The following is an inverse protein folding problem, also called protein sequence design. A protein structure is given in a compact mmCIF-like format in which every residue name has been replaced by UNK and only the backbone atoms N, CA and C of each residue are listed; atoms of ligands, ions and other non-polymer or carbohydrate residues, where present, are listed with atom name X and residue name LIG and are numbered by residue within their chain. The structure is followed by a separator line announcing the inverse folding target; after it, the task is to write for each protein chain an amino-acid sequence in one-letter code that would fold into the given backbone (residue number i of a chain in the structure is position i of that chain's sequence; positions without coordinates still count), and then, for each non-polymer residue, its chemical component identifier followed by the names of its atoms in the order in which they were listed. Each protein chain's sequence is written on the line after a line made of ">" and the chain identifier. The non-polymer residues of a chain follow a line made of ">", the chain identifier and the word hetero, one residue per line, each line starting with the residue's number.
data_IF_403468065849
#
_entry.id   IF_403468065849
#
_cell.length_a   1.000
_cell.length_b   1.000
_cell.length_c   1.000
_cell.angle_alpha   90.00
_cell.angle_beta   90.00
_cell.angle_gamma   90.00
#
_symmetry.space_group_name_H-M   'P 1'
#
loop_
_entity.id
_entity.type
_entity.pdbx_description
1 polymer ?
#
# COMPACT_ATOMS: atom_id res chain seq x y z
N UNK A 1 -18.99 -5.70 14.80
CA UNK A 1 -17.58 -5.44 14.24
C UNK A 1 -16.70 -6.40 14.97
N UNK A 2 -16.07 -7.30 14.27
CA UNK A 2 -14.82 -7.73 14.45
C UNK A 2 -13.70 -7.43 14.70
N UNK A 3 -12.74 -7.19 15.45
CA UNK A 3 -11.36 -6.52 15.42
C UNK A 3 -10.38 -8.15 15.62
N UNK A 4 -9.60 -8.11 14.63
CA UNK A 4 -8.48 -8.95 14.33
C UNK A 4 -6.98 -8.34 15.85
N UNK A 5 -7.19 -9.84 16.17
CA UNK A 5 -5.02 -9.05 16.72
C UNK A 5 -4.33 -10.67 15.88
N UNK A 6 -3.18 -9.63 15.26
CA UNK A 6 -2.38 -10.31 14.35
C UNK A 6 -1.72 -10.84 14.93
N UNK A 7 -0.56 -12.46 14.73
CA UNK A 7 0.45 -12.66 15.11
C UNK A 7 1.37 -12.28 14.05
N UNK A 8 2.51 -11.20 14.06
CA UNK A 8 3.52 -10.72 13.28
C UNK A 8 4.38 -11.54 13.15
N UNK A 9 4.65 -12.64 14.00
CA UNK A 9 6.03 -13.42 14.38
C UNK A 9 5.62 -14.81 13.22
N UNK A 10 4.20 -15.17 12.71
CA UNK A 10 3.67 -16.31 12.19
C UNK A 10 3.27 -16.14 10.90
N UNK A 11 4.42 -16.18 9.70
CA UNK A 11 3.73 -15.53 8.35
C UNK A 11 2.92 -16.38 7.78
N UNK A 12 2.64 -17.79 8.17
CA UNK A 12 1.95 -18.39 7.17
C UNK A 12 0.34 -18.17 7.88
N UNK A 13 -0.14 -18.10 8.93
CA UNK A 13 -1.23 -17.93 9.67
C UNK A 13 -1.47 -16.51 9.53
N UNK A 14 -0.48 -15.49 9.51
CA UNK A 14 -0.92 -14.06 8.77
C UNK A 14 -1.08 -13.90 7.59
N UNK A 15 -0.25 -14.05 6.24
CA UNK A 15 -1.44 -14.07 5.20
C UNK A 15 -2.58 -14.65 4.79
N UNK A 16 -3.16 -15.87 5.63
CA UNK A 16 -4.05 -16.25 5.95
C UNK A 16 -5.20 -15.39 6.17
N UNK A 17 -4.75 -14.79 7.63
CA UNK A 17 -5.95 -13.70 8.32
C UNK A 17 -5.78 -12.71 7.47
N UNK A 18 -4.66 -12.13 6.92
CA UNK A 18 -4.80 -10.77 6.14
C UNK A 18 -5.77 -11.04 4.44
N UNK A 19 -5.74 -12.27 3.99
CA UNK A 19 -6.41 -12.70 3.08
C UNK A 19 -8.24 -12.67 3.58
N UNK A 20 -8.50 -13.07 4.64
CA UNK A 20 -9.67 -13.04 5.55
C UNK A 20 -10.51 -12.11 5.68
N UNK A 21 -9.19 -11.02 5.99
CA UNK A 21 -9.58 -9.77 6.16
C UNK A 21 -9.80 -9.07 4.96
N UNK A 22 -9.06 -9.35 4.00
CA UNK A 22 -9.21 -8.55 2.95
C UNK A 22 -10.52 -8.27 2.10
N UNK A 23 -11.18 -9.58 1.98
CA UNK A 23 -12.60 -10.15 1.70
C UNK A 23 -13.86 -9.90 2.57
N UNK A 24 -13.68 -9.37 3.88
CA UNK A 24 -14.66 -9.89 4.78
C UNK A 24 -14.81 -8.37 5.47
N UNK A 25 -15.99 -8.08 5.26
CA UNK A 25 -16.90 -6.43 5.23
C UNK A 25 -16.51 -6.11 7.33
N UNK A 26 -16.64 -7.74 8.07
CA UNK A 26 -16.68 -7.40 9.03
C UNK A 26 -15.44 -7.34 10.04
N UNK A 27 -14.56 -7.56 8.81
CA UNK A 27 -13.12 -7.82 9.98
C UNK A 27 -12.19 -6.60 9.73
N UNK A 28 -11.59 -5.79 10.88
CA UNK A 28 -11.01 -5.03 11.12
C UNK A 28 -9.73 -4.99 11.94
N UNK A 29 -8.62 -4.48 10.94
CA UNK A 29 -7.38 -4.46 11.75
C UNK A 29 -7.25 -3.45 13.41
N UNK A 30 -6.75 -3.78 14.51
CA UNK A 30 -6.24 -2.80 15.28
C UNK A 30 -5.88 -1.74 15.13
N UNK A 31 -5.09 -0.58 15.39
CA UNK A 31 -4.68 0.57 15.18
C UNK A 31 -2.63 0.11 14.83
N UNK A 32 -2.53 -0.76 15.59
CA UNK A 32 -1.16 -1.28 16.02
C UNK A 32 -1.04 -1.93 14.81
N UNK A 33 -1.91 -3.07 14.58
CA UNK A 33 -1.70 -3.46 13.23
C UNK A 33 -1.52 -2.56 12.17
N UNK A 34 -2.58 -2.47 11.61
CA UNK A 34 -2.55 -1.02 10.50
C UNK A 34 -1.19 -0.36 10.52
N UNK A 35 -0.46 0.54 11.84
CA UNK A 35 1.09 0.69 11.73
C UNK A 35 1.58 -0.07 11.55
N UNK A 36 1.88 -1.38 11.54
CA UNK A 36 2.71 -2.39 11.35
C UNK A 36 2.67 -2.33 9.81
N UNK A 37 1.72 -2.41 8.91
CA UNK A 37 1.12 -2.24 7.77
C UNK A 37 1.80 -1.01 6.57
N UNK A 38 1.82 0.12 7.43
CA UNK A 38 2.17 1.06 6.77
C UNK A 38 3.54 1.22 6.92
N UNK A 39 4.43 0.58 7.51
CA UNK A 39 5.83 0.70 7.71
C UNK A 39 6.51 -0.10 7.55
N UNK A 40 6.17 -1.68 6.98
CA UNK A 40 6.69 -2.77 6.95
C UNK A 40 6.53 -3.11 5.00
N UNK A 41 7.29 -3.24 4.10
CA UNK A 41 7.02 -3.80 2.91
C UNK A 41 6.64 -4.93 2.61
N UNK A 42 7.38 -5.72 3.68
CA UNK A 42 7.31 -7.11 3.89
C UNK A 42 5.38 -7.20 3.93
N UNK A 43 5.12 -6.73 4.97
CA UNK A 43 3.95 -7.11 5.30
C UNK A 43 2.72 -6.38 4.17
N UNK A 44 3.31 -5.15 3.54
CA UNK A 44 2.83 -4.05 2.64
C UNK A 44 3.06 -5.33 0.99
N UNK A 45 3.52 -5.60 0.65
CA UNK A 45 3.55 -7.01 -0.44
C UNK A 45 2.34 -7.99 -0.34
N UNK A 46 2.34 -8.57 1.14
CA UNK A 46 1.45 -9.58 1.18
C UNK A 46 -0.10 -9.02 0.85
N UNK A 47 -0.48 -7.90 1.62
CA UNK A 47 -2.03 -7.41 0.54
C UNK A 47 -1.83 -6.72 -0.51
N UNK A 48 -1.07 -6.29 -0.80
CA UNK A 48 -0.91 -5.29 -2.04
C UNK A 48 -1.25 -6.22 -3.41
N UNK A 49 -0.85 -7.43 -3.73
CA UNK A 49 -1.83 -8.12 -4.81
C UNK A 49 -3.38 -8.20 -4.98
N UNK A 50 -3.73 -7.45 -3.74
CA UNK A 50 -5.61 -7.70 -3.68
C UNK A 50 -6.37 -6.63 -4.08
N UNK A 51 -5.04 -5.55 -4.18
CA UNK A 51 -5.73 -4.09 -5.15
C UNK A 51 -5.87 -4.13 -6.27
N UNK A 52 -5.55 -5.08 -7.24
CA UNK A 52 -5.86 -5.88 -8.23
C UNK A 52 -7.27 -5.86 -8.89
N UNK A 53 -7.86 -7.00 -7.84
CA UNK A 53 -8.92 -7.54 -7.70
C UNK A 53 -10.28 -6.72 -7.48
N UNK A 54 -10.81 -6.57 -8.58
CA UNK A 54 -12.70 -5.54 -8.16
C UNK A 54 -13.46 -6.20 -7.49
N UNK A 55 -13.21 -7.95 -6.75
CA UNK A 55 -14.31 -8.24 -6.15
C UNK A 55 -13.67 -7.91 -4.48
N UNK A 56 -12.30 -7.47 -4.33
CA UNK A 56 -11.45 -7.19 -2.95
C UNK A 56 -12.70 -6.13 -2.25
N UNK A 57 -13.24 -6.54 -1.59
CA UNK A 57 -13.81 -5.32 -0.27
C UNK A 57 -13.19 -4.24 0.20
N UNK A 58 -11.55 -4.83 0.88
CA UNK A 58 -10.74 -4.04 0.92
C UNK A 58 -10.00 -3.09 0.25
N UNK A 59 -10.10 -3.54 -0.95
CA UNK A 59 -9.61 -2.87 -2.53
C UNK A 59 -9.06 -1.00 -2.11
N UNK A 60 -10.06 -0.46 -2.13
CA UNK A 60 -9.87 1.08 -1.69
C UNK A 60 -9.07 1.33 -0.38
N UNK A 61 -8.98 0.86 0.91
CA UNK A 61 -8.41 0.66 1.84
C UNK A 61 -7.08 0.04 1.42
N UNK A 62 -6.49 -0.63 1.00
CA UNK A 62 -5.55 -1.06 0.82
C UNK A 62 -4.56 -0.27 -0.24
N UNK A 63 -5.07 0.49 -1.22
CA UNK A 63 -4.83 1.89 -2.10
C UNK A 63 -4.69 2.86 -0.57
N UNK A 64 -5.48 2.95 0.04
CA UNK A 64 -5.26 4.14 0.97
C UNK A 64 -4.06 3.88 2.14
N UNK A 65 -3.65 2.66 2.31
CA UNK A 65 -2.38 2.26 2.61
C UNK A 65 -1.30 2.90 2.40
N UNK A 66 -1.56 2.26 0.76
CA UNK A 66 -0.37 2.74 0.08
C UNK A 66 0.00 4.27 0.37
N UNK A 67 -1.01 4.96 -0.28
CA UNK A 67 -0.84 6.57 -0.28
C UNK A 67 -0.32 6.92 0.78
N UNK A 68 -0.68 6.51 1.67
CA UNK A 68 -0.49 6.88 2.84
C UNK A 68 1.51 6.50 3.66
N UNK A 69 1.87 5.45 3.04
CA UNK A 69 3.16 4.94 3.22
C UNK A 69 3.67 6.02 2.18
N UNK A 70 3.71 6.28 1.05
CA UNK A 70 3.73 7.23 -0.19
C UNK A 70 4.18 8.77 0.86
N UNK A 71 2.91 9.09 1.31
CA UNK A 71 2.71 9.95 2.50
C UNK A 71 4.11 10.27 3.44
N UNK A 72 4.22 9.16 3.85
CA UNK A 72 5.12 9.40 5.51
C UNK A 72 6.71 9.30 4.61
N UNK A 73 6.76 8.28 3.59
CA UNK A 73 8.37 8.22 2.77
C UNK A 73 8.47 9.63 2.20
N UNK A 74 7.32 10.57 1.83
CA UNK A 74 7.42 11.86 1.07
C UNK A 74 7.52 13.48 2.11
N UNK A 75 6.88 12.88 3.48
CA UNK A 75 6.35 14.32 4.12
C UNK A 75 7.46 14.61 5.17
N UNK A 76 7.56 13.04 5.87
CA UNK A 76 8.18 12.59 7.08
C UNK A 76 9.68 12.31 6.57
N UNK A 77 9.77 11.70 6.04
CA UNK A 77 11.22 10.72 5.74
C UNK A 77 12.12 11.76 4.50
N UNK A 78 11.09 12.56 3.65
CA UNK A 78 11.61 12.92 2.76
C UNK A 78 12.88 12.15 1.87
N UNK A 79 12.27 11.19 1.98
CA UNK A 79 13.25 9.85 1.46
C UNK A 79 13.08 9.74 0.32
N UNK A 80 13.75 10.19 -1.07
CA UNK A 80 14.11 9.81 -2.24
C UNK A 80 13.93 8.13 -2.61
N UNK A 81 15.28 7.62 -1.73
CA UNK A 81 15.32 6.29 -2.02
C UNK A 81 14.46 5.55 -1.32
N UNK A 82 14.10 5.67 -0.24
CA UNK A 82 12.46 4.50 -0.05
C UNK A 82 11.37 4.85 -1.38
N UNK A 83 11.05 6.07 -1.75
CA UNK A 83 10.13 6.10 -3.02
C UNK A 83 10.65 5.13 -4.14
N UNK A 84 12.19 5.22 -4.59
CA UNK A 84 12.35 4.36 -5.83
C UNK A 84 11.81 2.77 -5.04
N UNK A 85 12.15 2.18 -4.24
CA UNK A 85 11.96 1.08 -3.76
C UNK A 85 10.38 1.02 -3.47
N UNK A 86 9.57 2.15 -2.81
CA UNK A 86 7.86 1.85 -3.23
C UNK A 86 7.53 1.95 -4.86
N UNK A 87 8.51 2.57 -5.38
CA UNK A 87 8.27 2.33 -7.38
C UNK A 87 8.29 1.31 -7.50
N UNK A 88 9.73 0.45 -7.26
CA UNK A 88 9.60 -0.54 -7.74
C UNK A 88 9.08 -1.87 -7.13
N UNK A 89 8.38 -1.86 -5.87
CA UNK A 89 7.84 -2.87 -5.12
C UNK A 89 6.13 -2.71 -5.77
N UNK A 90 5.89 -1.58 -5.97
CA UNK A 90 4.14 -1.74 -6.14
C UNK A 90 3.69 -0.45 -7.65
N UNK A 91 4.91 0.55 -7.31
CA UNK A 91 4.06 1.37 -8.59
C UNK A 91 4.38 0.96 -9.93
N UNK A 92 5.82 0.37 -10.08
CA UNK A 92 6.09 -0.23 -11.44
C UNK A 92 4.62 -1.26 -11.98
N UNK A 93 4.10 -2.04 -11.02
CA UNK A 93 3.13 -2.99 -11.06
C UNK A 93 1.64 -2.54 -11.28
N UNK A 94 1.53 -1.34 -10.82
CA UNK A 94 0.12 -0.31 -11.15
C UNK A 94 0.56 0.41 -12.00
N UNK A 95 1.38 0.82 -12.55
CA UNK A 95 1.57 0.92 -14.15
C UNK A 95 1.17 0.27 -15.27
N UNK A 96 1.60 -1.22 -15.25
CA UNK A 96 1.38 -2.12 -16.36
C UNK A 96 0.34 -2.58 -16.01
N UNK A 97 -0.64 -2.77 -14.90
CA UNK A 97 -1.54 -3.00 -14.66
C UNK A 97 -2.73 -1.96 -15.38
N UNK A 98 -2.05 -1.08 -15.14
CA UNK A 98 -3.60 0.52 -16.03
C UNK A 98 -2.66 0.80 -17.10
N UNK A 99 -2.14 0.33 -18.00
CA UNK A 99 -1.57 0.22 -19.29
C UNK A 99 -3.16 -0.59 -20.21
N UNK A 100 -3.36 -1.61 -19.42
CA UNK A 100 -4.30 -2.44 -20.18
C UNK A 100 -5.85 -2.08 -19.45
N UNK A 101 -5.89 -1.73 -18.45
CA UNK A 101 -7.03 -1.72 -17.72
C UNK A 101 -7.25 0.05 -17.12
N UNK A 102 -8.82 0.32 -17.26
CA UNK A 102 -9.10 1.62 -17.08
C UNK A 102 -9.50 2.37 -15.60
N UNK A 103 -8.26 1.46 -14.65
CA UNK A 103 -8.85 1.88 -13.24
C UNK A 103 -7.99 3.00 -12.45
N UNK A 104 -9.55 4.10 -12.55
CA UNK A 104 -9.03 5.45 -11.74
C UNK A 104 -8.46 5.29 -10.60
N UNK A 105 -8.98 4.05 -10.00
CA UNK A 105 -8.39 4.55 -8.08
C UNK A 105 -6.96 3.92 -8.09
N UNK A 106 -6.00 3.71 -8.94
CA UNK A 106 -4.73 2.76 -8.96
C UNK A 106 -4.39 3.83 -10.11
N UNK A 107 -4.89 4.54 -10.86
CA UNK A 107 -4.00 5.75 -11.52
C UNK A 107 -4.29 7.20 -10.92
N UNK A 108 -5.40 7.25 -9.56
CA UNK A 108 -5.01 8.53 -8.86
C UNK A 108 -4.16 8.27 -7.54
N UNK A 109 -3.41 7.20 -7.32
CA UNK A 109 -2.68 6.90 -6.59
C UNK A 109 -1.35 6.49 -7.10
N UNK A 110 -0.73 6.46 -8.34
CA UNK A 110 0.51 6.45 -9.27
C UNK A 110 0.69 8.29 -9.32
N UNK A 111 -0.79 8.79 -9.83
CA UNK A 111 -0.44 10.43 -10.16
C UNK A 111 0.00 10.95 -8.60
N UNK A 112 -0.45 10.44 -7.59
CA UNK A 112 -0.15 10.84 -6.08
C UNK A 112 1.50 10.65 -5.89
N UNK A 113 1.93 9.51 -6.03
CA UNK A 113 3.21 9.02 -5.82
C UNK A 113 4.11 9.92 -6.67
N UNK A 114 4.20 10.15 -8.51
CA UNK A 114 4.58 10.78 -9.23
C UNK A 114 4.66 12.32 -8.62
N UNK A 115 3.65 12.88 -8.20
CA UNK A 115 4.01 14.35 -7.87
C UNK A 115 4.66 14.13 -6.39
N UNK A 116 5.05 13.05 -5.40
CA UNK A 116 5.07 13.51 -4.24
C UNK A 116 7.10 13.22 -4.90
N UNK A 117 7.25 12.15 -5.72
CA UNK A 117 8.89 11.89 -6.13
C UNK A 117 9.32 13.26 -6.97
N UNK A 118 8.59 13.80 -8.30
CA UNK A 118 9.36 15.25 -8.49
C UNK A 118 9.15 16.34 -8.37
N UNK A 119 8.86 16.42 -6.75
CA UNK A 119 8.89 17.33 -5.65
C UNK A 119 9.99 16.86 -5.19
N UNK A 120 10.25 15.90 -4.51
CA UNK A 120 11.82 15.93 -3.75
C UNK A 120 12.92 15.66 -5.05
N UNK A 121 12.84 15.29 -6.33
CA UNK A 121 14.05 15.28 -6.83
C UNK A 121 14.16 16.84 -7.33
N UNK A 122 13.36 17.90 -7.11
CA UNK A 122 13.22 19.23 -7.82
C UNK A 122 14.01 19.52 -6.38
N UNK A 123 14.25 19.42 -5.40
CA UNK A 123 14.38 20.19 -3.80
C UNK A 123 15.40 19.50 -3.59
N UNK A 124 16.68 18.36 -4.29
CA UNK A 124 17.90 18.17 -4.30
C UNK A 124 18.50 18.61 -4.92
N UNK A 125 18.18 19.16 -6.48
CA UNK A 125 18.86 19.70 -7.28
C UNK A 125 19.05 21.27 -7.15
N UNK A 126 19.43 21.90 -5.91
CA UNK A 126 19.58 23.38 -4.59
C UNK A 126 20.08 23.08 -4.00
#
# INVERSE_FOLDING_TARGET
>A
MTILNFDWSNKAALKENLLKWAYDENLILLEDDEDVLFFDNEWMGTIFPYMFDEKCIKRDYIIFILKNYIRDSFSRRRSLAELETIQELFIDEMQDYCSVNNDQLIKDAIAYFLRCKTRLEKNKKI
#
